data_IF_989252987289
#
_entry.id   IF_989252987289
#
_cell.length_a   1.000
_cell.length_b   1.000
_cell.length_c   1.000
_cell.angle_alpha   90.00
_cell.angle_beta   90.00
_cell.angle_gamma   90.00
#
_symmetry.space_group_name_H-M   'P 1'
#
loop_
_entity.id
_entity.type
_entity.pdbx_description
1 polymer ?
#
# COMPACT_ATOMS: atom_id res chain seq x y z
N UNK A 1 -46.66 -48.45 69.19
CA UNK A 1 -44.92 -48.45 69.52
C UNK A 1 -44.29 -47.94 68.16
N UNK A 2 -42.85 -47.72 68.27
CA UNK A 2 -43.08 -46.70 68.93
C UNK A 2 -42.08 -45.43 68.30
N UNK A 3 -41.64 -44.19 68.00
CA UNK A 3 -40.91 -42.65 67.95
C UNK A 3 -40.17 -42.98 67.01
N UNK A 4 -40.23 -41.45 66.28
CA UNK A 4 -39.88 -40.43 66.77
C UNK A 4 -39.76 -38.95 65.99
N UNK A 5 -39.90 -38.09 66.86
CA UNK A 5 -40.11 -36.43 66.72
C UNK A 5 -38.43 -35.88 66.57
N UNK A 6 -37.78 -35.47 65.22
CA UNK A 6 -36.96 -34.83 65.58
C UNK A 6 -37.05 -33.30 65.21
N UNK A 7 -37.11 -32.34 65.73
CA UNK A 7 -37.05 -31.32 65.16
C UNK A 7 -35.83 -30.45 64.61
N UNK A 8 -35.16 -29.73 63.64
CA UNK A 8 -34.32 -28.91 63.33
C UNK A 8 -34.53 -28.14 62.13
N UNK A 9 -34.63 -26.70 63.40
CA UNK A 9 -34.35 -25.12 62.82
C UNK A 9 -32.82 -25.20 62.35
N UNK A 10 -32.51 -24.49 61.13
CA UNK A 10 -31.48 -23.72 60.43
C UNK A 10 -31.95 -22.64 59.91
N UNK A 11 -32.03 -21.51 59.76
CA UNK A 11 -31.18 -20.49 59.65
C UNK A 11 -30.88 -20.01 57.71
N UNK A 12 -31.86 -18.77 57.87
CA UNK A 12 -31.72 -18.40 56.52
C UNK A 12 -29.94 -17.36 56.24
N UNK A 13 -29.59 -17.39 55.54
CA UNK A 13 -28.31 -16.60 54.87
C UNK A 13 -29.05 -16.16 53.99
N UNK A 14 -29.06 -14.59 54.01
CA UNK A 14 -29.15 -13.84 52.73
C UNK A 14 -27.91 -13.76 51.93
N UNK A 15 -27.37 -13.82 50.91
CA UNK A 15 -26.19 -14.05 49.77
C UNK A 15 -26.59 -12.70 49.32
N UNK A 16 -25.81 -11.52 49.38
CA UNK A 16 -25.75 -10.48 48.52
C UNK A 16 -24.73 -10.69 47.69
N UNK A 17 -24.78 -10.89 46.13
CA UNK A 17 -24.03 -11.15 44.88
C UNK A 17 -23.49 -9.49 44.67
N UNK A 18 -22.67 -9.33 45.01
CA UNK A 18 -21.91 -7.86 44.36
C UNK A 18 -21.83 -7.98 42.65
N UNK A 19 -22.25 -7.44 41.97
CA UNK A 19 -22.07 -7.61 40.51
C UNK A 19 -20.77 -6.80 40.37
N UNK A 20 -19.66 -7.59 39.74
CA UNK A 20 -18.32 -6.70 39.40
C UNK A 20 -18.73 -6.28 37.56
N UNK A 21 -18.64 -5.00 37.25
CA UNK A 21 -19.38 -4.78 35.88
C UNK A 21 -17.69 -4.84 35.30
N UNK A 22 -17.15 -5.64 34.21
CA UNK A 22 -15.41 -5.24 33.79
C UNK A 22 -15.86 -4.51 32.44
N UNK A 23 -15.92 -3.46 32.34
CA UNK A 23 -15.95 -2.44 30.84
C UNK A 23 -15.02 -3.29 30.29
N UNK A 24 -14.90 -4.02 29.34
CA UNK A 24 -13.77 -4.48 28.52
C UNK A 24 -13.29 -3.04 27.40
N UNK A 25 -12.24 -2.10 27.70
CA UNK A 25 -11.59 -1.93 26.47
C UNK A 25 -11.47 -2.77 25.30
N UNK A 26 -12.21 -2.87 24.22
CA UNK A 26 -11.82 -2.63 23.07
C UNK A 26 -11.00 -2.03 22.17
N UNK A 27 -9.98 -2.53 22.41
CA UNK A 27 -8.51 -1.86 21.56
C UNK A 27 -9.45 -1.98 19.83
N UNK A 28 -9.51 -0.82 19.14
CA UNK A 28 -10.02 -0.73 17.91
C UNK A 28 -8.35 -1.09 17.12
N UNK A 29 -7.59 -2.18 17.24
CA UNK A 29 -6.95 -2.38 16.00
C UNK A 29 -7.32 -1.69 14.49
N UNK A 30 -6.75 -0.97 13.74
CA UNK A 30 -6.92 -1.06 12.56
C UNK A 30 -7.06 -2.36 11.94
N UNK A 31 -7.90 -2.57 11.34
CA UNK A 31 -7.85 -3.91 10.31
C UNK A 31 -7.21 -4.03 9.20
N UNK A 32 -6.37 -5.21 9.53
CA UNK A 32 -5.29 -5.15 8.02
C UNK A 32 -5.74 -4.89 6.81
N UNK A 33 -5.90 -3.60 6.10
CA UNK A 33 -5.78 -3.46 5.11
C UNK A 33 -5.48 -4.29 3.65
N UNK A 34 -5.52 -4.72 2.72
CA UNK A 34 -5.15 -5.20 1.80
C UNK A 34 -4.90 -4.30 0.93
N UNK A 35 -3.25 -3.69 1.32
CA UNK A 35 -3.06 -2.37 0.70
C UNK A 35 -1.59 -1.62 0.27
N UNK A 36 -1.47 -1.16 -0.31
CA UNK A 36 0.03 -0.47 -0.50
C UNK A 36 0.27 0.28 0.77
N UNK A 37 1.67 0.63 1.68
CA UNK A 37 1.66 1.45 2.50
C UNK A 37 1.28 3.18 2.25
N UNK A 38 0.59 3.62 3.53
CA UNK A 38 -0.39 4.95 3.47
C UNK A 38 0.47 5.37 3.38
N UNK A 39 0.55 6.57 1.98
CA UNK A 39 1.03 7.60 1.63
C UNK A 39 1.23 8.48 3.25
N UNK A 40 2.22 9.95 3.32
CA UNK A 40 1.87 11.10 4.13
C UNK A 40 0.77 11.65 3.69
N UNK A 41 0.55 12.30 5.14
CA UNK A 41 -0.72 13.12 5.07
C UNK A 41 -0.78 13.58 3.77
N UNK A 42 -1.69 14.74 3.58
CA UNK A 42 -2.34 15.28 2.24
C UNK A 42 -1.19 16.72 2.56
N UNK A 43 -0.86 17.31 3.83
CA UNK A 43 -0.24 18.56 4.49
C UNK A 43 0.90 18.16 4.14
N UNK A 44 1.78 17.45 4.56
CA UNK A 44 2.79 16.66 4.67
C UNK A 44 3.40 16.36 3.38
N UNK A 45 2.58 16.12 2.23
CA UNK A 45 2.52 16.22 0.77
C UNK A 45 2.89 17.38 -0.17
N UNK A 46 2.15 18.43 0.30
CA UNK A 46 2.30 19.73 -0.03
C UNK A 46 3.83 19.99 0.47
N UNK A 47 3.85 20.19 1.72
CA UNK A 47 5.06 20.31 2.17
C UNK A 47 6.12 19.63 1.33
N UNK A 48 6.15 18.27 1.27
CA UNK A 48 7.32 17.64 0.01
C UNK A 48 7.11 17.89 -1.08
N UNK A 49 5.89 17.94 -1.92
CA UNK A 49 5.85 18.93 -3.35
C UNK A 49 6.68 20.23 -3.63
N UNK A 50 6.33 21.55 -2.55
CA UNK A 50 6.93 22.40 -2.26
C UNK A 50 8.66 22.10 -2.51
N UNK A 51 9.06 21.68 -1.24
CA UNK A 51 10.10 21.04 -1.14
C UNK A 51 11.04 20.49 -2.50
N UNK A 52 10.66 19.58 -4.07
CA UNK A 52 10.85 19.24 -4.43
C UNK A 52 11.45 20.03 -5.92
N UNK A 53 13.04 19.71 -6.12
CA UNK A 53 13.88 20.02 -7.09
C UNK A 53 13.05 20.15 -8.54
N UNK A 54 12.53 21.03 -8.98
CA UNK A 54 11.87 21.69 -10.35
C UNK A 54 12.83 21.74 -11.38
N UNK A 55 13.04 21.25 -12.42
CA UNK A 55 13.27 21.19 -13.91
C UNK A 55 12.81 20.53 -14.47
N UNK A 56 13.57 20.41 -16.21
CA UNK A 56 12.82 19.60 -17.58
C UNK A 56 13.11 18.56 -16.89
N UNK A 57 12.13 17.47 -17.81
CA UNK A 57 12.15 16.11 -17.64
C UNK A 57 13.80 15.92 -18.33
N UNK A 58 14.26 15.10 -17.45
CA UNK A 58 15.48 14.40 -18.23
C UNK A 58 15.27 13.14 -19.23
N UNK A 59 16.62 13.23 -20.45
CA UNK A 59 16.30 12.49 -21.47
C UNK A 59 16.18 10.49 -21.16
N UNK A 60 15.45 10.03 -21.90
CA UNK A 60 15.61 8.60 -22.08
C UNK A 60 16.48 7.83 -22.81
N UNK A 61 17.40 8.46 -22.68
CA UNK A 61 18.70 7.94 -23.47
C UNK A 61 19.47 7.18 -22.67
N UNK A 62 20.03 5.78 -22.85
CA UNK A 62 20.44 4.75 -21.38
C UNK A 62 19.31 4.14 -21.07
N UNK A 63 18.57 4.53 -20.78
CA UNK A 63 17.29 3.49 -20.01
C UNK A 63 17.22 2.32 -20.51
N UNK A 64 17.01 0.97 -19.44
CA UNK A 64 17.30 -0.14 -19.60
C UNK A 64 16.45 -0.69 -18.14
N UNK A 65 15.44 -1.22 -18.33
CA UNK A 65 14.62 -1.90 -17.31
C UNK A 65 14.92 -2.82 -16.43
N UNK A 66 16.36 -2.89 -16.94
CA UNK A 66 17.40 -4.50 -16.24
C UNK A 66 18.62 -3.39 -15.58
N UNK A 67 18.48 -2.26 -15.99
CA UNK A 67 19.47 -1.65 -14.63
C UNK A 67 18.78 -1.16 -13.36
N UNK A 68 17.58 -1.44 -13.16
CA UNK A 68 16.51 -1.44 -12.11
C UNK A 68 16.46 -2.78 -11.25
N UNK A 69 18.13 -3.83 -11.19
CA UNK A 69 16.94 -5.54 -10.64
C UNK A 69 16.02 -5.51 -9.70
N UNK A 70 14.90 -6.07 -10.22
CA UNK A 70 13.48 -6.06 -9.57
C UNK A 70 13.16 -7.79 -9.84
N UNK A 71 12.20 -7.46 -8.49
CA UNK A 71 11.53 -8.78 -8.25
C UNK A 71 12.64 -9.73 -7.24
N UNK A 72 13.12 -8.70 -6.61
CA UNK A 72 14.32 -9.73 -5.49
C UNK A 72 13.90 -10.38 -4.26
N UNK A 73 14.52 -11.57 -4.11
CA UNK A 73 13.65 -12.56 -3.04
C UNK A 73 13.72 -11.55 -1.88
N UNK A 74 12.27 -11.33 -1.31
CA UNK A 74 12.53 -10.43 0.04
C UNK A 74 12.29 -11.34 1.21
N UNK A 75 11.48 -12.68 1.27
CA UNK A 75 12.10 -13.46 2.19
C UNK A 75 11.39 -14.83 1.67
N UNK A 76 12.43 -16.01 2.56
CA UNK A 76 11.73 -17.40 1.96
C UNK A 76 12.07 -17.48 0.28
N UNK A 77 10.61 -18.16 -0.20
CA UNK A 77 10.71 -18.15 -1.96
C UNK A 77 10.31 -17.02 -2.46
N UNK A 78 9.42 -15.88 -1.80
CA UNK A 78 8.62 -15.07 -2.15
C UNK A 78 9.67 -13.44 -2.61
N UNK A 79 9.54 -13.42 -4.06
CA UNK A 79 10.21 -12.06 -4.12
C UNK A 79 9.35 -10.92 -4.42
N UNK A 80 9.60 -10.03 -4.37
CA UNK A 80 9.37 -8.39 -4.26
C UNK A 80 7.27 -8.40 -4.82
N UNK A 81 7.19 -9.30 -6.21
CA UNK A 81 6.20 -9.31 -6.71
C UNK A 81 4.92 -9.96 -5.77
N UNK A 82 5.40 -11.43 -5.24
CA UNK A 82 4.69 -11.93 -4.52
C UNK A 82 4.68 -11.46 -3.17
N UNK A 83 5.37 -10.79 -2.88
CA UNK A 83 4.78 -9.94 -1.71
C UNK A 83 3.86 -8.97 -1.67
N UNK A 84 3.74 -7.97 -2.76
CA UNK A 84 3.08 -7.21 -3.02
C UNK A 84 1.81 -7.89 -3.49
N UNK A 85 1.47 -9.08 -3.89
CA UNK A 85 0.17 -9.71 -4.96
C UNK A 85 0.04 -9.92 -3.17
N UNK A 86 0.23 -10.88 -2.22
CA UNK A 86 0.16 -11.41 -0.78
C UNK A 86 -0.60 -10.07 0.01
N UNK A 87 0.28 -8.70 -0.33
CA UNK A 87 -0.12 -7.74 0.77
C UNK A 87 -1.22 -7.45 0.50
N UNK A 88 -1.47 -7.14 -0.92
CA UNK A 88 -2.56 -6.18 -1.48
C UNK A 88 -3.65 -7.09 -1.95
N UNK A 89 -3.87 -8.49 -1.68
CA UNK A 89 -4.84 -9.56 -1.65
C UNK A 89 -5.40 -9.61 -0.79
N UNK A 90 -7.07 -10.03 -0.48
CA UNK A 90 -7.45 -10.75 0.30
C UNK A 90 -7.77 -12.50 0.09
N UNK A 91 -7.62 -13.27 1.24
CA UNK A 91 -7.70 -14.22 0.99
C UNK A 91 -6.56 -15.10 0.45
N UNK A 92 -5.45 -14.57 -0.27
CA UNK A 92 -4.12 -14.79 -0.73
C UNK A 92 -3.63 -16.66 -0.21
N UNK A 93 -3.68 -17.25 -1.09
CA UNK A 93 -2.82 -18.35 -0.79
C UNK A 93 -2.13 -18.42 -2.15
N UNK A 94 -1.12 -18.98 -1.58
CA UNK A 94 0.08 -19.00 -2.24
C UNK A 94 0.67 -20.33 -2.18
N UNK A 95 1.58 -21.17 -3.09
CA UNK A 95 2.18 -22.17 -3.32
C UNK A 95 3.29 -21.96 -2.54
N UNK A 96 4.26 -23.25 -2.75
CA UNK A 96 5.44 -23.90 -2.35
C UNK A 96 6.75 -22.51 -2.87
N UNK A 97 6.60 -21.95 -3.69
CA UNK A 97 7.39 -21.33 -4.89
C UNK A 97 6.86 -19.57 -4.65
N UNK A 98 6.35 -19.49 -3.53
CA UNK A 98 5.55 -18.16 -3.06
C UNK A 98 4.24 -18.10 -4.30
N UNK A 99 4.10 -18.55 -5.42
CA UNK A 99 2.80 -18.12 -6.58
C UNK A 99 1.81 -17.52 -5.97
N UNK A 100 1.09 -17.10 -6.07
CA UNK A 100 -0.16 -16.37 -5.37
C UNK A 100 -1.14 -17.52 -6.71
N UNK A 101 -1.98 -18.57 -5.90
CA UNK A 101 -3.08 -19.28 -6.66
C UNK A 101 -4.36 -19.01 -6.52
N UNK A 102 -4.36 -18.34 -5.75
CA UNK A 102 -5.54 -17.53 -5.63
C UNK A 102 -6.02 -16.52 -4.58
N UNK A 103 -7.10 -16.06 -4.60
CA UNK A 103 -6.92 -14.35 -4.04
C UNK A 103 -8.30 -13.81 -3.93
N UNK A 104 -8.34 -12.72 -3.94
CA UNK A 104 -9.16 -11.27 -4.67
C UNK A 104 -8.36 -10.21 -4.64
N UNK A 105 -8.19 -9.13 -5.71
CA UNK A 105 -7.53 -8.38 -5.68
C UNK A 105 -8.38 -6.72 -5.76
N UNK A 106 -8.66 -6.20 -5.04
CA UNK A 106 -9.02 -4.76 -5.61
C UNK A 106 -8.04 -4.25 -6.21
N UNK A 107 -8.38 -3.04 -8.25
CA UNK A 107 -7.51 -2.44 -8.36
C UNK A 107 -7.67 -0.65 -7.93
N UNK A 108 -6.85 -0.31 -7.38
CA UNK A 108 -6.98 1.14 -6.40
C UNK A 108 -7.33 2.05 -8.10
N UNK A 109 -6.86 1.88 -8.74
CA UNK A 109 -6.91 2.35 -9.88
C UNK A 109 -8.22 2.95 -11.01
N UNK A 110 -8.75 1.60 -11.08
CA UNK A 110 -10.09 1.15 -12.23
C UNK A 110 -11.11 0.73 -11.14
N UNK A 111 -10.81 0.51 -9.98
CA UNK A 111 -12.13 -0.44 -9.00
C UNK A 111 -12.56 -1.55 -9.14
N UNK A 112 -12.04 -2.53 -10.24
CA UNK A 112 -11.78 -3.43 -10.53
C UNK A 112 -11.74 -4.69 -9.95
N UNK A 113 -12.16 -5.92 -9.43
CA UNK A 113 -11.81 -6.83 -8.76
C UNK A 113 -11.52 -8.08 -9.57
N UNK A 114 -10.54 -8.84 -9.14
CA UNK A 114 -9.77 -9.64 -9.78
C UNK A 114 -9.41 -11.22 -9.20
N UNK A 115 -9.29 -12.48 -9.39
CA UNK A 115 -9.46 -13.38 -9.11
C UNK A 115 -8.40 -14.46 -9.50
N UNK A 116 -7.72 -13.72 -10.82
CA UNK A 116 -6.55 -14.50 -11.18
C UNK A 116 -5.18 -13.43 -10.85
N UNK A 117 -4.35 -14.13 -10.59
CA UNK A 117 -3.09 -13.29 -10.01
C UNK A 117 -2.42 -12.57 -11.54
N UNK A 118 -2.80 -13.42 -12.32
CA UNK A 118 -2.14 -13.07 -14.22
C UNK A 118 -3.22 -11.42 -14.18
N UNK A 119 -4.19 -11.18 -14.01
CA UNK A 119 -4.35 -10.41 -14.47
C UNK A 119 -4.45 -8.98 -13.84
N UNK A 120 -3.32 -9.18 -12.64
CA UNK A 120 -2.64 -7.47 -12.02
C UNK A 120 -1.34 -7.66 -12.46
N UNK A 121 -1.00 -6.58 -12.31
CA UNK A 121 0.61 -6.22 -12.43
C UNK A 121 0.61 -5.58 -11.26
N UNK A 122 2.02 -6.04 -10.75
CA UNK A 122 2.74 -4.62 -9.78
C UNK A 122 3.07 -3.51 -10.24
N UNK A 123 2.90 -2.50 -9.96
CA UNK A 123 2.70 -0.88 -10.66
C UNK A 123 3.93 -0.06 -9.56
N UNK A 124 4.64 0.25 -10.40
CA UNK A 124 5.93 1.30 -9.99
C UNK A 124 5.22 2.31 -9.79
N UNK A 125 4.65 3.10 -8.58
CA UNK A 125 3.95 4.16 -8.43
C UNK A 125 4.34 5.38 -9.11
N UNK A 126 5.35 5.57 -9.01
CA UNK A 126 6.72 6.25 -9.88
C UNK A 126 7.47 5.30 -10.71
N UNK A 127 6.89 5.47 -12.12
CA UNK A 127 7.58 3.93 -12.84
C UNK A 127 9.10 4.52 -13.07
N UNK A 128 9.46 3.36 -13.11
CA UNK A 128 11.00 2.79 -13.79
C UNK A 128 11.66 3.82 -14.41
N UNK A 129 11.08 4.62 -15.65
CA UNK A 129 11.73 4.75 -16.86
C UNK A 129 11.35 5.94 -16.63
N UNK A 130 10.40 6.93 -15.76
CA UNK A 130 10.08 8.21 -15.11
C UNK A 130 10.97 8.45 -14.35
N UNK A 131 11.46 7.46 -13.14
CA UNK A 131 12.68 7.48 -12.08
C UNK A 131 13.89 8.09 -12.93
N UNK A 132 14.53 7.37 -14.15
CA UNK A 132 15.11 7.49 -14.56
C UNK A 132 15.64 9.25 -14.99
N UNK A 133 14.58 9.40 -16.14
CA UNK A 133 14.37 10.87 -16.57
C UNK A 133 14.55 11.68 -15.31
N UNK A 134 13.90 11.32 -13.83
CA UNK A 134 13.95 12.20 -12.76
C UNK A 134 14.94 12.11 -11.80
N UNK A 135 16.17 11.20 -12.37
CA UNK A 135 17.68 11.38 -11.66
C UNK A 135 18.13 10.40 -11.22
N UNK A 136 17.34 8.90 -11.72
CA UNK A 136 17.53 7.44 -11.03
C UNK A 136 18.82 7.40 -12.79
N UNK A 137 19.20 8.29 -13.23
CA UNK A 137 20.32 7.55 -14.37
C UNK A 137 21.46 7.82 -13.65
N UNK A 138 21.50 8.81 -12.40
CA UNK A 138 22.89 8.81 -11.89
C UNK A 138 23.23 7.83 -10.98
N UNK A 139 21.91 7.33 -10.38
CA UNK A 139 22.28 6.19 -9.44
C UNK A 139 23.25 4.98 -9.44
N UNK A 140 23.79 4.66 -8.27
CA UNK A 140 24.41 2.98 -8.12
C UNK A 140 23.11 1.97 -9.32
N UNK A 141 23.65 1.05 -9.27
CA UNK A 141 22.67 -0.56 -9.92
C UNK A 141 21.77 -0.77 -7.87
N UNK A 142 22.68 -0.67 -7.01
CA UNK A 142 22.08 -0.90 -5.85
C UNK A 142 20.94 0.09 -5.52
N UNK A 143 21.33 1.67 -5.80
CA UNK A 143 20.22 2.58 -5.50
C UNK A 143 18.82 2.05 -6.42
N UNK A 144 18.73 1.78 -7.62
CA UNK A 144 17.69 1.44 -8.47
C UNK A 144 16.88 0.47 -8.25
N UNK A 145 17.91 -0.85 -7.49
CA UNK A 145 17.03 -2.04 -6.94
C UNK A 145 16.93 -1.98 -5.96
N UNK A 146 17.58 -1.02 -4.88
CA UNK A 146 16.59 -0.59 -3.64
C UNK A 146 15.30 -0.07 -3.92
N UNK A 147 15.29 0.84 -5.26
CA UNK A 147 13.82 1.75 -5.33
C UNK A 147 13.03 0.77 -6.07
N UNK A 148 13.51 0.06 -6.87
CA UNK A 148 12.36 -0.76 -7.83
C UNK A 148 11.66 -2.50 -6.69
N UNK A 149 12.19 -2.22 -5.73
CA UNK A 149 11.68 -3.02 -4.48
C UNK A 149 11.04 -2.85 -3.22
N UNK A 150 10.80 -1.22 -3.24
CA UNK A 150 10.46 -0.61 -1.75
C UNK A 150 9.30 -0.97 -1.34
N UNK A 151 9.04 -1.99 -0.38
CA UNK A 151 8.17 -2.29 0.65
C UNK A 151 7.96 -1.54 1.54
N UNK A 152 8.49 -0.51 1.78
CA UNK A 152 8.27 0.39 2.94
C UNK A 152 7.35 1.65 2.74
N UNK A 153 7.68 2.17 1.41
CA UNK A 153 6.84 3.49 0.68
C UNK A 153 5.61 3.33 -0.15
N UNK A 154 4.94 4.18 -0.36
CA UNK A 154 3.69 3.82 -1.13
C UNK A 154 4.16 3.63 -2.67
N UNK A 155 5.29 2.81 -3.26
CA UNK A 155 5.96 2.76 -4.16
C UNK A 155 5.55 1.31 -5.27
N UNK A 156 4.87 0.88 -4.51
CA UNK A 156 4.56 -0.53 -5.02
C UNK A 156 3.04 -1.22 -5.34
N UNK A 157 2.38 -1.44 -6.22
CA UNK A 157 0.93 -1.56 -5.65
C UNK A 157 0.24 -2.97 -6.82
N UNK A 158 -0.27 -3.44 -6.68
CA UNK A 158 -0.88 -4.32 -7.07
C UNK A 158 -2.48 -3.94 -8.29
N UNK A 159 -2.88 -3.82 -9.57
CA UNK A 159 -3.37 -2.81 -10.47
C UNK A 159 -3.84 -3.90 -11.15
N UNK A 160 -4.71 -3.54 -11.79
CA UNK A 160 -5.39 -4.18 -12.95
C UNK A 160 -4.42 -4.21 -14.46
N UNK A 161 -3.83 -5.03 -14.93
CA UNK A 161 -2.56 -5.22 -15.73
C UNK A 161 -2.57 -4.15 -17.00
N UNK A 162 -3.75 -3.69 -17.77
CA UNK A 162 -4.09 -2.90 -18.74
C UNK A 162 -4.32 -1.56 -18.23
N UNK A 163 -4.47 -1.24 -17.56
CA UNK A 163 -4.44 -0.22 -16.63
C UNK A 163 -2.97 0.45 -16.34
N UNK A 164 -2.21 -0.48 -15.82
CA UNK A 164 -0.70 -0.31 -15.63
C UNK A 164 -0.38 0.08 -17.06
N UNK A 165 -0.82 -0.96 -18.19
CA UNK A 165 -0.09 -0.65 -19.41
C UNK A 165 -0.28 0.57 -19.82
N UNK A 166 -1.73 0.84 -20.12
CA UNK A 166 -2.18 2.43 -20.08
C UNK A 166 -1.61 3.59 -19.31
N UNK A 167 -0.83 3.35 -18.10
CA UNK A 167 -0.49 4.38 -17.40
C UNK A 167 1.13 4.52 -18.06
N UNK A 168 2.13 3.15 -18.24
CA UNK A 168 3.14 3.08 -18.77
C UNK A 168 4.28 3.95 -18.00
N UNK A 169 4.83 4.86 -18.26
CA UNK A 169 5.82 5.84 -18.00
C UNK A 169 5.46 7.15 -17.90
N UNK A 170 4.57 7.32 -18.00
CA UNK A 170 3.04 8.53 -17.83
C UNK A 170 3.13 9.24 -16.37
N UNK A 171 3.56 10.71 -16.44
CA UNK A 171 3.73 11.25 -14.96
C UNK A 171 2.28 11.68 -14.68
N UNK A 172 2.65 12.30 -13.60
CA UNK A 172 0.94 12.46 -13.45
C UNK A 172 -0.09 14.09 -14.09
N UNK A 173 1.15 14.23 -15.13
CA UNK A 173 -0.01 15.68 -16.06
C UNK A 173 -1.02 15.32 -17.06
N UNK A 174 -0.04 13.57 -17.32
CA UNK A 174 -0.34 13.22 -18.58
C UNK A 174 -1.38 11.52 -18.32
N UNK A 175 -1.17 11.36 -16.78
CA UNK A 175 -2.36 9.70 -16.37
C UNK A 175 -2.38 10.09 -14.87
N UNK A 176 -3.67 9.90 -15.01
CA UNK A 176 -4.29 9.98 -13.30
C UNK A 176 -5.15 8.65 -13.28
N UNK A 177 -5.51 7.76 -11.94
CA UNK A 177 -6.39 6.83 -12.06
C UNK A 177 -7.73 7.05 -12.54
N UNK A 178 -8.71 6.74 -12.96
CA UNK A 178 -10.02 6.65 -13.89
C UNK A 178 -10.87 6.84 -12.29
N UNK A 179 -10.36 5.93 -11.53
CA UNK A 179 -10.93 6.25 -9.94
C UNK A 179 -10.52 7.22 -9.37
N UNK A 180 -11.49 8.52 -9.40
CA UNK A 180 -11.35 10.17 -8.56
C UNK A 180 -11.06 10.09 -7.40
N UNK A 181 -12.03 8.95 -6.48
CA UNK A 181 -11.99 8.78 -5.24
C UNK A 181 -10.37 8.54 -5.50
N UNK A 182 -9.34 7.83 -5.76
CA UNK A 182 -8.22 7.49 -5.25
C UNK A 182 -7.29 8.21 -6.26
N UNK A 183 -7.31 9.42 -6.41
CA UNK A 183 -6.42 10.17 -7.01
C UNK A 183 -5.54 11.12 -5.71
N UNK A 184 -6.75 11.17 -4.49
CA UNK A 184 -5.12 12.14 -3.52
C UNK A 184 -4.67 11.07 -2.73
N UNK A 185 -5.05 9.65 -2.50
CA UNK A 185 -3.76 8.81 -2.60
C UNK A 185 -2.63 8.69 -3.63
N UNK A 186 -3.06 8.64 -4.55
CA UNK A 186 -1.72 8.36 -5.99
C UNK A 186 -1.40 9.68 -5.85
N UNK A 187 -1.81 10.97 -5.76
CA UNK A 187 -1.15 11.91 -5.89
C UNK A 187 -0.05 11.84 -4.42
N UNK A 188 -0.36 11.64 -3.35
CA UNK A 188 0.47 11.42 -2.07
C UNK A 188 1.58 10.68 -2.04
N UNK A 189 0.85 9.43 -2.16
CA UNK A 189 2.34 8.93 -3.01
C UNK A 189 3.20 8.71 -3.75
N UNK A 190 3.11 9.27 -4.91
CA UNK A 190 3.69 10.04 -5.73
C UNK A 190 4.94 10.89 -5.36
N UNK A 191 4.01 11.76 -4.60
CA UNK A 191 5.00 12.81 -3.90
C UNK A 191 5.74 12.26 -2.90
N UNK A 192 5.26 11.59 -2.26
CA UNK A 192 6.16 10.70 -1.19
C UNK A 192 7.24 10.00 -1.58
N UNK A 193 7.37 9.06 -2.74
CA UNK A 193 8.38 8.69 -3.25
C UNK A 193 9.42 9.89 -4.31
N UNK A 194 8.68 10.53 -4.82
CA UNK A 194 9.72 11.49 -5.26
C UNK A 194 10.34 12.40 -4.41
N UNK A 195 10.16 12.57 -2.95
CA UNK A 195 10.51 13.32 -2.32
C UNK A 195 11.61 12.35 -1.64
N UNK A 196 11.50 11.11 -1.12
CA UNK A 196 11.94 10.13 -0.31
C UNK A 196 13.84 9.93 -0.97
N UNK A 197 13.12 9.73 -2.35
CA UNK A 197 14.13 8.89 -3.11
C UNK A 197 15.11 9.99 -4.20
N UNK A 198 14.57 11.44 -3.76
CA UNK A 198 15.84 12.76 -4.26
C UNK A 198 15.12 12.88 -5.76
N UNK A 199 13.92 12.65 -6.36
CA UNK A 199 14.03 12.93 -7.64
C UNK A 199 13.31 14.24 -8.07
N UNK A 200 13.91 14.53 -9.35
CA UNK A 200 13.22 15.72 -9.62
C UNK A 200 11.97 15.57 -10.19
N UNK A 201 11.15 16.69 -10.52
CA UNK A 201 10.05 16.75 -10.63
C UNK A 201 10.06 18.05 -11.78
N UNK A 202 9.12 17.83 -12.88
CA UNK A 202 8.94 18.74 -13.90
C UNK A 202 7.78 19.77 -13.57
N UNK A 203 7.18 21.18 -14.61
CA UNK A 203 6.33 22.04 -14.10
C UNK A 203 4.95 21.76 -14.42
N UNK A 204 4.86 20.31 -15.00
CA UNK A 204 3.51 20.42 -15.66
C UNK A 204 3.08 19.54 -14.82
N UNK A 205 4.11 18.24 -14.48
CA UNK A 205 3.52 17.00 -13.08
C UNK A 205 3.74 17.71 -11.77
N UNK A 206 4.05 19.13 -11.41
CA UNK A 206 4.16 19.70 -9.89
C UNK A 206 2.97 20.43 -9.76
N UNK A 207 2.27 21.00 -11.21
CA UNK A 207 1.25 21.51 -11.55
C UNK A 207 0.19 20.57 -11.31
N UNK A 208 -0.34 19.37 -11.96
CA UNK A 208 -0.87 18.64 -11.77
C UNK A 208 -1.04 18.25 -10.17
N UNK A 209 -0.04 17.68 -9.70
CA UNK A 209 -0.07 17.32 -8.54
C UNK A 209 -0.46 18.30 -7.71
N UNK A 210 -0.12 19.50 -7.53
CA UNK A 210 -0.58 20.87 -6.77
C UNK A 210 -1.96 20.57 -6.67
N UNK A 211 -2.49 20.68 -7.92
CA UNK A 211 -4.32 20.78 -8.35
C UNK A 211 -4.93 19.44 -7.59
N UNK A 212 -4.53 18.22 -7.39
CA UNK A 212 -5.11 17.07 -7.26
C UNK A 212 -5.04 17.08 -5.34
N UNK A 213 -3.54 17.72 -5.06
CA UNK A 213 -3.77 17.70 -3.84
C UNK A 213 -4.36 18.94 -2.59
N UNK A 214 -5.22 20.03 -3.77
CA UNK A 214 -5.27 21.20 -2.75
C UNK A 214 -7.14 20.46 -2.63
N UNK A 215 -7.45 19.56 -3.82
CA UNK A 215 -8.82 18.64 -3.09
C UNK A 215 -8.84 17.55 -2.25
N UNK A 216 -7.63 17.54 -2.00
CA UNK A 216 -7.68 16.79 -0.37
C UNK A 216 -7.70 17.55 0.46
#
# INVERSE_FOLDING_TARGET
MPVGMIYARRLAVLATSAALTVTGLLATAPAAQAAMPTPVSAATARTYLAALTVKAEGSSTGYSRDLFPHWITQSGACNTRETVLKRDGVNVVTDSSCASVSGSWYSEYDGATWTAASDLDIDHVVALSEAWRSGANAWTTAQRQAFANDLTRPQLIAVTDNVNQAKGDLDPAEWLPSRTAYRCTYARAWVHVKYHWNLSIDSAEKSALQSVLNGC
#
